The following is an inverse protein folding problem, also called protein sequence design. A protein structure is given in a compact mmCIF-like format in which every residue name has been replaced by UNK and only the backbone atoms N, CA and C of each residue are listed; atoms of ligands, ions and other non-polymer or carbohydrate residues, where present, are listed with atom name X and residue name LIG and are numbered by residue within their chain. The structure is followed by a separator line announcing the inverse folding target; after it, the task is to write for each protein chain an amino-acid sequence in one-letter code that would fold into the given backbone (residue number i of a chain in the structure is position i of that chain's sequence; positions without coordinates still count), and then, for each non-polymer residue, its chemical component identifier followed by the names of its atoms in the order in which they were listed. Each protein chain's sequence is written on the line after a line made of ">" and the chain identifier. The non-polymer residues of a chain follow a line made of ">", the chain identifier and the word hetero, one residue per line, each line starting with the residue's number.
data_IF_793761448446
#
_entry.id   IF_793761448446
#
_cell.length_a   1.000
_cell.length_b   1.000
_cell.length_c   1.000
_cell.angle_alpha   90.00
_cell.angle_beta   90.00
_cell.angle_gamma   90.00
#
_symmetry.space_group_name_H-M   'P 1'
#
loop_
_entity.id
_entity.type
_entity.pdbx_description
1 polymer ?
#
# COMPACT_ATOMS: atom_id res chain seq x y z
N UNK A 1 25.65 -20.89 6.73
CA UNK A 1 25.60 -19.60 5.75
C UNK A 1 25.39 -18.53 6.98
N UNK A 2 25.62 -17.40 6.46
CA UNK A 2 25.72 -15.90 7.50
C UNK A 2 24.12 -15.18 7.36
N UNK A 3 23.99 -14.54 8.41
CA UNK A 3 22.35 -13.77 7.81
C UNK A 3 22.46 -12.73 7.00
N UNK A 4 23.41 -12.03 6.28
CA UNK A 4 23.65 -11.21 5.20
C UNK A 4 23.38 -12.24 4.00
N UNK A 5 23.84 -13.45 3.73
CA UNK A 5 23.43 -14.45 2.71
C UNK A 5 21.72 -15.28 2.60
N UNK A 6 21.82 -14.98 4.16
CA UNK A 6 20.30 -15.49 4.30
C UNK A 6 19.52 -14.72 3.59
N UNK A 7 19.72 -13.55 3.91
CA UNK A 7 18.53 -12.62 3.62
C UNK A 7 18.50 -11.98 1.96
N UNK A 8 19.39 -12.24 1.34
CA UNK A 8 19.82 -12.83 -0.12
C UNK A 8 19.13 -13.47 -0.84
N UNK A 9 18.81 -14.43 0.14
CA UNK A 9 18.22 -16.50 -1.00
C UNK A 9 16.80 -16.27 0.04
N UNK A 10 16.53 -15.22 0.63
CA UNK A 10 14.81 -15.58 1.77
C UNK A 10 13.86 -15.45 0.89
N UNK A 11 14.04 -14.66 -0.53
CA UNK A 11 12.52 -14.49 -1.54
C UNK A 11 12.38 -15.81 -2.14
N UNK A 12 13.55 -16.12 -2.38
CA UNK A 12 13.67 -17.32 -3.57
C UNK A 12 13.43 -18.95 -3.04
N UNK A 13 13.93 -18.63 -1.34
CA UNK A 13 13.53 -19.73 -0.19
C UNK A 13 11.84 -19.76 -0.48
N UNK A 14 11.41 -18.45 -0.09
CA UNK A 14 9.50 -18.71 -0.10
C UNK A 14 8.84 -18.79 -1.35
N UNK A 15 9.66 -18.55 -2.78
CA UNK A 15 8.84 -19.18 -3.89
C UNK A 15 9.26 -20.66 -4.51
N UNK A 16 10.18 -21.27 -3.51
CA UNK A 16 10.73 -22.77 -3.81
C UNK A 16 11.27 -22.82 -5.17
N UNK A 17 12.40 -21.62 -5.53
CA UNK A 17 13.52 -21.42 -6.64
C UNK A 17 14.84 -21.88 -6.24
N UNK A 18 15.00 -22.12 -4.82
CA UNK A 18 16.55 -22.53 -4.52
C UNK A 18 16.53 -23.61 -5.05
N UNK A 19 17.74 -24.35 -5.30
CA UNK A 19 18.58 -25.61 -5.45
C UNK A 19 18.59 -26.23 -4.25
N UNK A 20 18.17 -27.40 -4.35
CA UNK A 20 18.05 -28.41 -2.96
C UNK A 20 19.59 -28.23 -1.99
N UNK A 21 20.66 -27.65 -2.37
CA UNK A 21 21.88 -27.66 -1.69
C UNK A 21 21.55 -26.22 -0.85
N UNK A 22 21.32 -25.18 -1.45
CA UNK A 22 20.95 -24.20 -0.95
C UNK A 22 19.76 -24.32 -0.32
N UNK A 23 18.61 -24.78 -0.07
CA UNK A 23 17.62 -25.08 0.40
C UNK A 23 17.57 -25.34 1.62
N UNK A 24 18.57 -26.66 1.35
CA UNK A 24 19.14 -27.15 2.85
C UNK A 24 20.02 -26.71 3.58
N UNK A 25 21.22 -25.81 3.28
CA UNK A 25 21.13 -25.08 3.82
C UNK A 25 20.58 -23.65 4.74
N UNK A 26 20.18 -23.42 4.08
CA UNK A 26 19.09 -22.27 4.25
C UNK A 26 18.11 -22.23 5.75
N UNK A 27 17.37 -24.01 4.99
CA UNK A 27 16.99 -24.67 6.70
C UNK A 27 16.97 -24.74 8.03
N UNK A 28 18.79 -25.05 7.96
CA UNK A 28 19.64 -25.56 8.71
C UNK A 28 19.81 -24.22 9.24
N UNK A 29 19.99 -23.21 8.95
CA UNK A 29 20.24 -21.50 9.44
C UNK A 29 19.32 -21.12 10.10
N UNK A 30 17.72 -21.14 9.97
CA UNK A 30 16.55 -20.87 10.09
C UNK A 30 16.69 -21.85 11.50
N UNK A 31 17.08 -23.23 11.54
CA UNK A 31 16.91 -24.13 12.52
C UNK A 31 18.13 -23.51 13.65
N UNK A 32 19.56 -22.96 13.40
CA UNK A 32 19.79 -22.18 14.48
C UNK A 32 19.78 -20.89 14.68
N UNK A 33 19.33 -20.02 13.22
CA UNK A 33 19.40 -18.60 14.10
C UNK A 33 17.69 -18.26 14.33
N UNK A 34 17.29 -17.86 15.42
CA UNK A 34 16.16 -16.93 15.61
C UNK A 34 16.20 -16.44 14.78
N UNK A 35 16.56 -15.12 15.08
CA UNK A 35 16.59 -14.18 13.94
C UNK A 35 16.01 -14.66 12.76
N UNK A 36 16.53 -15.16 11.93
CA UNK A 36 16.33 -15.32 10.42
C UNK A 36 14.54 -16.91 10.39
N UNK A 37 14.50 -17.70 11.28
CA UNK A 37 13.63 -18.10 11.43
C UNK A 37 12.57 -17.79 12.05
N UNK A 38 12.47 -16.29 12.65
CA UNK A 38 11.20 -15.63 13.08
C UNK A 38 11.00 -15.33 11.40
N UNK A 39 12.13 -14.67 10.62
CA UNK A 39 11.52 -13.73 9.42
C UNK A 39 11.17 -14.95 8.72
N UNK A 40 11.54 -15.96 8.56
CA UNK A 40 10.98 -16.61 7.12
C UNK A 40 9.48 -16.73 7.58
N UNK A 41 9.13 -17.35 9.37
CA UNK A 41 8.16 -17.70 9.38
C UNK A 41 6.78 -16.82 9.28
N UNK A 42 7.13 -15.48 9.38
CA UNK A 42 6.38 -14.18 9.22
C UNK A 42 6.19 -13.99 7.86
N UNK A 43 7.10 -14.06 6.85
CA UNK A 43 7.09 -13.73 5.55
C UNK A 43 5.78 -15.15 5.06
N UNK A 44 6.01 -16.47 5.23
CA UNK A 44 5.07 -17.76 4.90
C UNK A 44 3.89 -17.57 5.12
N UNK A 45 3.71 -16.84 6.46
CA UNK A 45 2.60 -16.74 7.36
C UNK A 45 2.03 -15.49 6.53
N UNK A 46 2.57 -14.47 5.52
CA UNK A 46 1.92 -13.67 4.64
C UNK A 46 1.39 -14.53 3.22
N UNK A 47 2.48 -14.90 3.16
CA UNK A 47 2.57 -15.93 1.51
C UNK A 47 1.23 -16.71 1.28
N UNK A 48 0.95 -17.62 2.24
CA UNK A 48 0.05 -17.85 2.83
C UNK A 48 -1.67 -17.20 2.81
N UNK A 49 -1.55 -16.05 3.33
CA UNK A 49 -2.22 -15.16 3.00
C UNK A 49 -2.78 -14.22 1.81
N UNK A 50 -1.77 -14.62 1.21
CA UNK A 50 -1.52 -13.97 -0.32
C UNK A 50 -2.16 -15.13 -1.12
N UNK A 51 -1.42 -16.32 -1.23
CA UNK A 51 -2.47 -17.21 -2.21
C UNK A 51 -3.78 -17.79 -1.06
N UNK A 52 -4.33 -16.49 -0.94
CA UNK A 52 -5.91 -16.88 -1.02
C UNK A 52 -6.81 -17.88 -2.05
N UNK A 53 -7.38 -19.11 -1.87
CA UNK A 53 -7.74 -20.53 -2.85
C UNK A 53 -8.18 -19.23 -3.77
N UNK A 54 -7.82 -19.53 -5.18
CA UNK A 54 -8.22 -19.01 -5.90
C UNK A 54 -9.25 -20.03 -6.49
N UNK A 55 -10.52 -19.61 -5.77
CA UNK A 55 -11.71 -20.46 -6.04
C UNK A 55 -11.70 -20.31 -7.66
N UNK A 56 -11.72 -21.73 -8.13
CA UNK A 56 -11.61 -21.68 -9.80
C UNK A 56 -12.95 -20.73 -10.75
N UNK A 57 -12.30 -19.74 -11.16
CA UNK A 57 -13.43 -18.56 -11.60
C UNK A 57 -14.28 -19.46 -12.71
N UNK A 58 -15.28 -19.22 -11.95
CA UNK A 58 -16.67 -19.73 -13.21
C UNK A 58 -16.67 -20.05 -14.57
N UNK A 59 -16.92 -20.90 -15.27
CA UNK A 59 -17.00 -21.01 -16.54
C UNK A 59 -17.63 -19.82 -16.70
N UNK A 60 -17.30 -19.35 -18.04
CA UNK A 60 -18.30 -17.94 -18.35
C UNK A 60 -17.97 -16.94 -17.78
N UNK A 61 -16.94 -16.15 -16.52
CA UNK A 61 -16.95 -15.30 -15.82
C UNK A 61 -16.63 -14.13 -16.72
N UNK A 62 -15.31 -14.82 -17.32
CA UNK A 62 -14.63 -13.68 -18.49
C UNK A 62 -15.64 -12.90 -19.27
N UNK A 63 -16.59 -13.96 -20.08
CA UNK A 63 -17.65 -13.58 -21.09
C UNK A 63 -18.53 -12.58 -20.50
N UNK A 64 -19.12 -13.02 -18.94
CA UNK A 64 -19.64 -11.83 -18.11
C UNK A 64 -19.48 -11.04 -17.60
N UNK A 65 -17.80 -10.51 -17.73
CA UNK A 65 -16.86 -9.37 -17.24
C UNK A 65 -17.13 -8.28 -18.81
N UNK A 66 -16.78 -9.28 -19.48
CA UNK A 66 -16.79 -8.25 -20.54
C UNK A 66 -17.99 -7.88 -21.24
N UNK A 67 -19.00 -8.62 -20.98
CA UNK A 67 -20.09 -8.29 -21.56
C UNK A 67 -20.92 -7.13 -20.78
N UNK A 68 -20.65 -7.13 -18.87
CA UNK A 68 -20.81 -6.61 -18.59
C UNK A 68 -20.16 -4.52 -18.46
N UNK A 69 -18.64 -5.38 -18.77
CA UNK A 69 -17.66 -3.92 -18.99
C UNK A 69 -18.22 -2.65 -20.29
N UNK A 70 -18.45 -3.85 -21.45
CA UNK A 70 -19.03 -3.54 -22.76
C UNK A 70 -20.59 -2.08 -22.44
N UNK A 71 -21.38 -2.87 -21.38
CA UNK A 71 -22.75 -2.16 -21.06
C UNK A 71 -22.00 -0.82 -20.18
N UNK A 72 -21.75 -1.15 -19.50
CA UNK A 72 -21.10 -0.07 -18.49
C UNK A 72 -20.17 1.20 -19.05
N UNK A 73 -19.34 0.70 -20.44
CA UNK A 73 -18.79 1.95 -21.06
C UNK A 73 -19.78 1.98 -22.13
N UNK A 74 -21.00 1.57 -22.62
CA UNK A 74 -21.78 2.35 -23.34
C UNK A 74 -22.70 3.02 -22.03
N UNK A 75 -23.04 3.36 -21.13
CA UNK A 75 -23.90 3.84 -20.41
C UNK A 75 -22.81 5.14 -20.11
N UNK A 76 -21.68 5.17 -20.11
CA UNK A 76 -20.37 6.29 -19.34
C UNK A 76 -20.97 7.51 -20.66
N UNK A 77 -21.18 8.90 -19.85
CA UNK A 77 -21.23 9.75 -20.51
C UNK A 77 -19.61 10.58 -21.33
N UNK A 78 -19.97 10.92 -22.76
CA UNK A 78 -18.78 10.93 -23.19
C UNK A 78 -17.77 11.96 -22.80
N UNK A 79 -17.86 12.79 -21.73
CA UNK A 79 -16.79 13.27 -20.90
C UNK A 79 -16.09 12.54 -20.38
N UNK A 80 -16.54 11.57 -19.56
CA UNK A 80 -15.86 10.74 -18.36
C UNK A 80 -14.70 10.07 -19.52
N UNK A 81 -15.17 9.49 -21.16
CA UNK A 81 -14.44 8.56 -21.98
C UNK A 81 -13.46 9.23 -22.02
N UNK A 82 -13.82 10.39 -22.22
CA UNK A 82 -11.98 11.20 -22.85
C UNK A 82 -11.45 11.35 -21.40
N UNK A 83 -11.82 11.83 -20.37
CA UNK A 83 -10.80 11.96 -19.42
C UNK A 83 -10.33 10.17 -18.74
N UNK A 84 -10.54 9.17 -19.17
CA UNK A 84 -10.18 7.42 -18.90
C UNK A 84 -8.80 7.78 -20.35
N UNK A 85 -9.60 8.28 -21.35
CA UNK A 85 -8.80 7.52 -22.04
C UNK A 85 -7.31 8.81 -22.39
N UNK A 86 -7.44 10.09 -21.59
CA UNK A 86 -6.56 10.61 -21.45
C UNK A 86 -5.53 10.07 -20.00
N UNK A 87 -6.16 9.56 -18.51
CA UNK A 87 -5.48 9.36 -18.05
C UNK A 87 -4.83 7.66 -18.09
N UNK A 88 -5.36 7.12 -18.49
CA UNK A 88 -4.65 5.83 -19.63
C UNK A 88 -3.15 6.30 -20.50
N UNK A 89 -3.50 7.12 -21.15
CA UNK A 89 -2.36 7.74 -21.96
C UNK A 89 -1.19 7.94 -21.29
N UNK A 90 -1.79 8.90 -20.07
CA UNK A 90 -1.08 9.58 -18.83
C UNK A 90 -0.08 8.55 -18.00
N UNK A 91 -0.70 7.65 -17.57
CA UNK A 91 -0.09 6.52 -16.99
C UNK A 91 1.30 5.53 -18.05
N UNK A 92 0.94 5.44 -19.42
CA UNK A 92 1.52 4.94 -20.09
C UNK A 92 2.61 5.88 -20.76
N UNK A 93 2.77 7.41 -20.51
CA UNK A 93 3.64 8.41 -20.73
C UNK A 93 4.72 8.36 -19.45
N UNK A 94 4.36 7.84 -18.22
CA UNK A 94 5.13 7.41 -17.12
C UNK A 94 6.28 6.46 -16.98
N UNK A 95 6.13 5.21 -17.80
CA UNK A 95 6.87 4.14 -18.63
C UNK A 95 8.11 4.63 -19.41
N UNK A 96 9.39 4.39 -18.26
CA UNK A 96 11.11 5.02 -19.52
C UNK A 96 10.76 4.12 -20.67
N UNK A 97 10.19 3.35 -20.96
CA UNK A 97 10.46 2.51 -22.02
C UNK A 97 9.46 3.25 -23.26
N UNK A 98 7.98 3.76 -23.00
CA UNK A 98 6.83 4.50 -23.27
C UNK A 98 7.62 6.00 -23.76
N UNK A 99 8.20 6.36 -23.03
CA UNK A 99 8.82 7.78 -23.14
C UNK A 99 9.88 7.63 -24.52
N UNK A 100 10.80 6.73 -24.53
CA UNK A 100 11.66 7.03 -25.67
C UNK A 100 11.14 6.26 -27.11
N UNK A 101 9.57 5.42 -27.25
CA UNK A 101 9.30 5.02 -28.29
C UNK A 101 8.54 6.18 -28.70
N UNK A 102 8.18 6.98 -27.81
CA UNK A 102 7.60 8.66 -28.03
C UNK A 102 8.09 9.25 -28.98
N UNK A 103 9.60 9.77 -28.52
CA UNK A 103 10.62 10.51 -28.71
C UNK A 103 11.01 10.58 -30.08
N UNK A 104 11.44 8.61 -30.31
CA UNK A 104 11.52 7.98 -31.97
C UNK A 104 10.50 8.66 -32.98
N UNK A 105 9.23 7.96 -32.67
CA UNK A 105 7.93 8.41 -33.05
C UNK A 105 7.79 10.01 -33.47
N UNK A 106 8.14 10.93 -32.77
CA UNK A 106 8.14 12.14 -32.49
C UNK A 106 9.09 12.80 -34.07
N UNK A 107 10.38 11.66 -33.55
CA UNK A 107 11.58 11.97 -34.73
C UNK A 107 11.07 11.97 -35.75
N UNK A 108 10.89 10.42 -36.24
CA UNK A 108 10.48 10.18 -37.52
C UNK A 108 9.35 11.10 -38.12
N UNK A 109 8.37 11.38 -37.45
CA UNK A 109 7.67 12.40 -37.55
C UNK A 109 8.30 13.58 -38.52
N UNK A 110 9.27 14.14 -37.34
CA UNK A 110 9.58 15.40 -37.80
C UNK A 110 10.61 15.02 -39.02
N UNK A 111 11.27 14.05 -39.51
CA UNK A 111 12.21 13.46 -40.26
C UNK A 111 11.18 13.88 -41.74
N UNK A 112 10.07 12.97 -41.46
CA UNK A 112 9.13 13.07 -42.80
C UNK A 112 8.06 13.99 -42.86
N UNK A 113 7.99 15.12 -42.04
CA UNK A 113 7.31 16.42 -42.14
C UNK A 113 8.35 16.99 -43.15
N UNK A 114 9.54 17.07 -42.58
CA UNK A 114 10.94 17.90 -43.30
C UNK A 114 11.08 17.37 -44.86
N UNK A 115 11.00 15.84 -45.04
CA UNK A 115 10.83 15.35 -46.32
C UNK A 115 9.87 15.76 -46.94
N UNK A 116 8.80 16.84 -46.99
CA UNK A 116 7.87 16.88 -47.80
C UNK A 116 8.47 17.57 -49.09
N UNK A 117 7.88 16.82 -50.25
CA UNK A 117 9.10 16.94 -51.68
C UNK A 117 7.79 18.58 -52.11
N UNK A 118 9.14 19.39 -52.53
CA UNK A 118 8.26 20.45 -53.17
C UNK A 118 7.36 19.16 -54.44
N UNK A 119 6.40 19.40 -54.44
CA UNK A 119 5.84 19.10 -56.19
C UNK A 119 6.22 19.68 -57.18
N UNK A 120 7.21 19.53 -57.67
CA UNK A 120 8.09 19.69 -58.88
C UNK A 120 9.22 19.37 -59.82
N UNK A 121 10.25 19.05 -58.41
CA UNK A 121 11.36 18.89 -58.65
C UNK A 121 12.15 17.32 -58.26
N UNK A 122 10.92 16.31 -59.73
CA UNK A 122 12.05 15.11 -59.96
C UNK A 122 12.78 15.56 -60.65
N UNK A 123 14.09 16.32 -60.06
CA UNK A 123 15.73 15.67 -61.11
C UNK A 123 15.53 13.95 -61.16
N UNK A 124 15.72 13.55 -62.46
CA UNK A 124 15.49 12.55 -62.84
C UNK A 124 17.41 11.89 -62.52
N UNK A 125 17.35 11.54 -60.99
CA UNK A 125 18.56 10.65 -60.37
C UNK A 125 19.34 9.32 -61.91
N UNK A 126 20.38 10.01 -62.90
CA UNK A 126 20.47 9.03 -63.96
C UNK A 126 21.92 8.53 -62.63
N UNK A 127 21.85 7.27 -62.55
CA UNK A 127 22.99 6.27 -62.15
C UNK A 127 23.63 6.40 -63.05
N UNK A 128 24.68 6.83 -63.20
CA UNK A 128 26.07 6.29 -64.57
C UNK A 128 26.88 5.14 -63.45
N UNK A 129 26.77 4.03 -63.89
CA UNK A 129 27.51 3.19 -63.97
C UNK A 129 29.01 3.23 -64.20
N UNK A 130 29.71 3.58 -63.65
CA UNK A 130 31.20 3.33 -63.81
C UNK A 130 31.92 4.03 -62.70
N UNK A 131 32.53 3.44 -61.94
CA UNK A 131 33.71 4.38 -61.21
C UNK A 131 34.04 3.64 -60.08
N UNK A 132 34.92 2.28 -60.11
CA UNK A 132 35.64 1.91 -59.07
C UNK A 132 35.66 2.09 -57.42
N UNK A 133 35.55 0.95 -56.70
CA UNK A 133 35.72 1.18 -55.17
C UNK A 133 37.00 1.63 -55.11
N UNK A 134 37.63 2.64 -54.27
CA UNK A 134 38.34 2.76 -53.88
C UNK A 134 38.63 2.30 -52.19
N UNK A 135 39.28 1.57 -52.37
CA UNK A 135 39.77 0.78 -50.62
C UNK A 135 40.66 1.73 -49.88
N UNK A 136 39.95 2.68 -49.30
CA UNK A 136 40.53 3.06 -47.82
C UNK A 136 40.32 2.01 -47.11
N UNK A 137 41.80 1.84 -46.31
CA UNK A 137 41.67 1.10 -45.32
C UNK A 137 41.60 2.30 -44.56
N UNK A 138 40.74 2.17 -43.40
CA UNK A 138 40.78 2.90 -42.31
C UNK A 138 40.50 2.01 -41.21
N UNK A 139 42.06 1.72 -40.40
CA UNK A 139 42.04 0.45 -39.27
C UNK A 139 41.24 1.17 -38.45
N UNK A 140 40.58 -0.31 -37.70
CA UNK A 140 39.52 0.01 -36.69
C UNK A 140 40.88 -0.52 -35.76
N UNK A 141 40.83 0.49 -34.51
CA UNK A 141 41.95 0.44 -33.49
C UNK A 141 41.04 -0.55 -32.07
N UNK A 142 41.13 -1.86 -32.09
CA UNK A 142 40.11 -2.07 -30.54
C UNK A 142 40.72 -1.73 -29.79
N UNK A 143 40.43 -0.77 -29.09
CA UNK A 143 40.07 -0.28 -27.37
C UNK A 143 40.21 -1.78 -26.84
N UNK A 144 41.48 -2.00 -26.14
CA UNK A 144 40.77 -3.31 -24.82
C UNK A 144 40.58 -2.44 -23.66
N UNK A 145 39.31 -2.99 -23.21
CA UNK A 145 38.74 -2.47 -21.89
C UNK A 145 39.28 -3.27 -21.12
N UNK A 146 40.39 -2.64 -19.96
CA UNK A 146 40.77 -3.55 -18.81
C UNK A 146 39.77 -4.15 -17.94
N UNK A 147 39.94 -5.58 -17.32
CA UNK A 147 39.58 -5.94 -16.10
C UNK A 147 39.77 -5.38 -15.05
N UNK A 148 38.49 -5.07 -14.08
CA UNK A 148 38.64 -4.67 -12.69
C UNK A 148 39.24 -5.97 -11.90
N UNK A 149 40.60 -6.05 -11.70
CA UNK A 149 41.34 -7.37 -10.68
C UNK A 149 40.78 -6.79 -9.39
N UNK A 150 40.63 -7.55 -8.55
CA UNK A 150 40.77 -8.13 -6.69
C UNK A 150 41.18 -6.97 -5.98
N UNK A 151 40.63 -6.07 -4.62
CA UNK A 151 41.49 -5.92 -3.86
C UNK A 151 40.59 -6.42 -2.59
N UNK A 152 41.55 -7.59 -2.18
CA UNK A 152 40.97 -7.38 -0.74
C UNK A 152 42.04 -7.45 0.47
N UNK A 153 40.88 -7.46 1.24
CA UNK A 153 41.39 -7.19 2.58
C UNK A 153 41.35 -5.74 3.53
N UNK A 154 40.79 -5.83 4.81
CA UNK A 154 41.16 -5.15 5.92
C UNK A 154 40.84 -3.79 5.95
N UNK A 155 40.41 -3.33 7.43
CA UNK A 155 39.81 -3.74 8.94
C UNK A 155 39.30 -2.42 9.50
N UNK A 156 38.53 -3.22 10.53
CA UNK A 156 37.75 -2.18 11.82
C UNK A 156 39.36 -1.66 12.28
N UNK A 157 39.17 -0.47 13.41
CA UNK A 157 38.13 -0.30 14.90
C UNK A 157 37.66 0.83 14.89
N UNK A 158 36.69 0.84 16.31
CA UNK A 158 35.87 2.00 16.52
C UNK A 158 36.41 3.12 17.20
N UNK A 159 35.47 4.13 16.96
CA UNK A 159 36.23 5.25 18.37
C UNK A 159 34.97 6.29 18.86
N UNK A 160 34.79 5.80 19.95
CA UNK A 160 33.77 6.36 21.03
C UNK A 160 33.54 7.92 20.69
N UNK A 161 32.43 7.91 20.77
CA UNK A 161 31.80 9.14 22.00
C UNK A 161 31.57 10.41 22.02
N UNK A 162 30.52 10.64 22.26
CA UNK A 162 29.81 11.77 22.45
C UNK A 162 28.89 11.95 23.03
N UNK A 163 29.29 12.30 24.33
CA UNK A 163 28.42 12.68 25.71
C UNK A 163 27.62 13.96 25.58
N UNK A 164 26.58 14.16 26.41
CA UNK A 164 25.20 14.80 26.79
C UNK A 164 26.44 16.13 27.22
N UNK A 165 25.71 17.15 27.01
CA UNK A 165 25.44 18.64 27.91
C UNK A 165 24.65 19.37 27.40
N UNK A 166 23.36 19.92 27.90
CA UNK A 166 22.77 21.34 28.36
C UNK A 166 22.59 22.27 27.23
N UNK A 167 21.55 22.64 27.02
CA UNK A 167 20.70 24.38 26.93
C UNK A 167 19.69 23.95 27.56
N UNK A 168 19.09 24.14 28.35
CA UNK A 168 18.19 25.30 29.16
C UNK A 168 18.60 26.95 29.03
N UNK A 169 17.34 27.13 27.95
CA UNK A 169 17.53 28.65 28.60
C UNK A 169 16.55 29.48 27.57
N UNK A 170 15.20 29.47 27.82
CA UNK A 170 14.11 30.56 27.75
C UNK A 170 14.98 31.50 28.94
N UNK A 171 14.40 32.88 28.46
CA UNK A 171 13.16 33.73 27.98
C UNK A 171 12.85 34.84 26.85
N UNK A 172 11.63 34.90 26.81
CA UNK A 172 10.65 35.57 26.40
C UNK A 172 11.55 37.03 25.86
N UNK A 173 11.17 37.69 24.05
CA UNK A 173 11.31 38.99 23.96
C UNK A 173 9.82 39.15 23.16
N UNK A 174 9.25 40.12 22.92
CA UNK A 174 7.94 40.57 22.79
C UNK A 174 8.51 40.96 20.93
N UNK A 175 7.67 40.76 19.51
CA UNK A 175 7.94 41.41 18.28
C UNK A 175 6.95 41.13 17.97
N UNK A 176 5.85 42.07 18.26
CA UNK A 176 4.59 42.40 17.43
C UNK A 176 5.31 43.28 15.95
N UNK A 177 5.11 42.64 15.33
CA UNK A 177 5.34 42.91 13.55
C UNK A 177 3.99 42.93 13.03
N UNK A 178 3.75 43.46 13.18
CA UNK A 178 2.30 44.68 12.06
C UNK A 178 2.55 44.77 11.25
N UNK A 179 3.17 44.23 10.13
CA UNK A 179 2.99 45.03 8.76
C UNK A 179 2.62 44.09 7.71
N UNK A 180 1.76 45.00 6.87
CA UNK A 180 0.64 44.90 5.40
C UNK A 180 0.09 43.94 5.25
N UNK A 181 -0.80 43.98 5.76
CA UNK A 181 -2.31 43.73 5.14
C UNK A 181 -1.97 43.88 3.66
N UNK A 182 -1.71 43.13 2.80
CA UNK A 182 -2.18 42.88 1.36
C UNK A 182 -3.70 42.29 1.14
N UNK A 183 -4.01 43.35 0.60
CA UNK A 183 -5.62 42.81 -0.10
C UNK A 183 -5.51 42.00 -0.80
N UNK A 184 -5.84 41.15 -0.71
CA UNK A 184 -6.96 39.48 -1.35
C UNK A 184 -7.16 39.88 -2.48
N UNK A 185 -5.78 38.67 -2.93
CA UNK A 185 -6.38 37.87 -4.17
C UNK A 185 -7.08 36.79 -3.62
N UNK A 186 -8.28 36.32 -2.90
CA UNK A 186 -8.54 35.23 -2.72
C UNK A 186 -7.98 33.77 -3.82
N UNK A 187 -6.66 33.68 -3.38
CA UNK A 187 -6.61 32.19 -4.08
C UNK A 187 -7.89 31.24 -3.61
N UNK A 188 -7.97 30.62 -4.45
CA UNK A 188 -9.09 29.51 -4.28
C UNK A 188 -8.71 29.24 -2.76
N UNK A 189 -9.56 28.57 -2.10
CA UNK A 189 -9.28 28.24 -0.52
C UNK A 189 -9.08 26.41 -0.97
N UNK A 190 -8.38 25.80 -1.80
CA UNK A 190 -7.92 25.00 -1.91
C UNK A 190 -6.17 25.18 -1.82
N UNK A 191 -6.02 26.57 -1.87
CA UNK A 191 -4.23 26.12 -1.69
C UNK A 191 -3.42 26.38 -0.72
N UNK A 192 -4.59 26.92 0.55
CA UNK A 192 -3.89 26.07 1.71
C UNK A 192 -3.73 24.56 2.46
N UNK A 193 -4.81 24.10 1.70
CA UNK A 193 -4.87 22.86 2.05
C UNK A 193 -4.33 21.75 1.24
N UNK A 194 -3.50 22.26 -0.14
CA UNK A 194 -2.50 21.88 -0.92
C UNK A 194 -1.75 22.03 -0.42
N UNK A 195 -1.08 22.88 0.46
CA UNK A 195 0.20 22.75 0.64
C UNK A 195 0.74 22.02 1.73
N UNK A 196 -0.84 22.00 2.61
CA UNK A 196 -0.50 21.27 3.76
C UNK A 196 -0.11 19.89 3.59
N UNK A 197 -0.81 19.73 2.46
CA UNK A 197 -0.75 17.88 1.74
C UNK A 197 0.49 17.90 1.42
N UNK A 198 1.03 18.90 0.83
CA UNK A 198 2.57 18.89 0.37
C UNK A 198 3.69 18.54 1.69
N UNK A 199 3.42 18.83 2.41
CA UNK A 199 4.19 19.29 3.87
C UNK A 199 3.99 17.76 4.34
N UNK A 200 3.03 16.97 4.39
CA UNK A 200 2.34 15.79 4.92
C UNK A 200 2.60 14.48 4.08
N UNK A 201 3.14 14.94 3.00
CA UNK A 201 3.98 13.88 2.09
C UNK A 201 5.27 13.89 2.10
N UNK A 202 5.69 14.90 2.16
CA UNK A 202 7.48 15.02 2.82
C UNK A 202 7.88 14.94 4.12
N UNK A 203 7.02 14.31 4.62
CA UNK A 203 7.22 13.90 6.26
C UNK A 203 7.20 15.03 6.68
N UNK A 204 7.41 16.47 6.26
CA UNK A 204 7.28 18.04 7.37
C UNK A 204 6.49 17.84 8.30
N UNK A 205 5.78 17.41 9.12
CA UNK A 205 4.62 16.91 9.82
C UNK A 205 4.56 18.59 10.51
N UNK A 206 5.33 18.63 11.68
CA UNK A 206 5.10 19.74 12.20
C UNK A 206 4.98 20.58 11.37
N UNK A 207 5.28 21.15 10.48
CA UNK A 207 4.60 22.32 9.51
C UNK A 207 3.42 22.02 8.88
N UNK A 208 3.26 20.64 8.45
CA UNK A 208 1.43 20.11 7.97
C UNK A 208 0.54 20.69 8.74
N UNK A 209 0.86 20.22 10.47
CA UNK A 209 0.28 20.70 11.65
C UNK A 209 -0.11 21.90 11.34
N UNK A 210 0.61 22.75 11.66
CA UNK A 210 0.33 24.51 11.30
C UNK A 210 -0.62 24.43 10.27
N UNK A 211 -0.30 24.25 8.55
CA UNK A 211 -1.18 24.50 7.71
C UNK A 211 -2.38 23.45 7.58
N UNK A 212 -2.75 22.72 8.22
CA UNK A 212 -4.10 22.18 8.59
C UNK A 212 -5.03 22.89 9.23
N UNK A 213 -4.51 23.19 10.59
CA UNK A 213 -4.47 24.01 11.45
C UNK A 213 -5.00 25.28 10.81
N UNK A 214 -4.52 25.97 9.90
CA UNK A 214 -4.81 27.06 9.33
C UNK A 214 -6.08 26.78 8.37
N UNK A 215 -5.87 25.77 7.62
CA UNK A 215 -7.02 25.97 6.71
C UNK A 215 -8.39 24.95 7.00
N UNK A 216 -8.28 24.39 8.47
CA UNK A 216 -9.18 24.18 8.92
C UNK A 216 -10.16 25.48 9.85
N UNK A 217 -9.42 26.27 10.37
CA UNK A 217 -9.76 27.92 10.54
C UNK A 217 -10.48 28.53 9.43
N UNK A 218 -9.87 28.69 8.35
CA UNK A 218 -10.39 28.88 7.26
C UNK A 218 -12.10 28.48 6.58
N UNK A 219 -12.23 27.53 6.60
CA UNK A 219 -13.65 26.54 7.12
C UNK A 219 -13.86 25.92 5.96
N UNK A 220 -15.07 26.03 4.87
CA UNK A 220 -15.22 25.46 4.16
C UNK A 220 -15.55 23.99 3.94
N UNK A 221 -15.51 23.23 2.44
CA UNK A 221 -15.78 21.65 2.73
C UNK A 221 -14.42 21.36 3.50
N UNK A 222 -13.36 21.43 2.85
CA UNK A 222 -12.06 20.76 3.70
C UNK A 222 -11.64 20.76 4.44
N UNK A 223 -12.48 21.90 5.57
CA UNK A 223 -12.50 21.91 7.04
C UNK A 223 -12.09 20.65 8.13
N UNK A 224 -13.09 20.09 8.25
CA UNK A 224 -13.41 18.59 8.46
C UNK A 224 -11.95 17.68 8.22
N UNK A 225 -11.72 17.31 7.05
CA UNK A 225 -11.21 16.70 6.34
C UNK A 225 -9.37 17.23 7.13
N UNK A 226 -9.12 18.71 6.91
CA UNK A 226 -8.09 19.16 7.47
C UNK A 226 -8.10 18.86 8.45
N UNK A 227 -8.82 19.17 9.61
CA UNK A 227 -8.59 18.85 11.21
C UNK A 227 -8.43 17.35 11.44
N UNK A 228 -8.70 15.94 10.39
CA UNK A 228 -8.55 15.15 10.80
C UNK A 228 -7.20 14.64 10.68
N UNK A 229 -6.36 15.53 8.85
CA UNK A 229 -4.86 15.35 8.44
C UNK A 229 -4.19 16.22 9.66
N UNK A 230 -4.34 17.15 10.42
CA UNK A 230 -3.70 17.56 11.98
C UNK A 230 -3.53 16.87 12.47
N UNK A 231 -4.14 16.03 13.06
CA UNK A 231 -4.45 15.32 14.10
C UNK A 231 -3.56 14.15 13.59
N UNK A 232 -4.15 13.71 12.59
CA UNK A 232 -2.84 12.78 12.10
C UNK A 232 -1.44 13.02 11.80
N UNK A 233 -0.88 14.12 12.03
CA UNK A 233 0.78 14.97 11.81
C UNK A 233 0.84 15.33 13.07
N UNK A 234 0.19 14.97 14.28
CA UNK A 234 0.22 15.38 15.54
C UNK A 234 0.65 13.73 15.75
N UNK A 235 -0.17 12.76 15.10
CA UNK A 235 0.34 11.52 15.84
C UNK A 235 1.74 10.79 15.54
N UNK A 236 1.88 11.53 14.05
CA UNK A 236 3.20 10.88 13.12
C UNK A 236 4.22 11.61 14.27
N UNK A 237 3.89 12.27 15.11
CA UNK A 237 5.27 13.68 15.54
C UNK A 237 5.02 13.38 17.36
N UNK A 238 4.21 13.52 17.92
CA UNK A 238 3.87 13.36 19.14
C UNK A 238 3.16 12.04 19.50
N UNK A 239 3.08 10.59 19.02
CA UNK A 239 2.79 10.06 19.20
C UNK A 239 1.09 9.87 19.54
N UNK A 240 0.39 8.33 20.27
CA UNK A 240 -0.42 8.50 20.38
C UNK A 240 -1.13 9.37 21.82
N UNK A 241 -0.08 9.53 22.44
CA UNK A 241 -0.44 10.40 23.63
C UNK A 241 -1.02 11.88 23.32
N UNK A 242 -0.16 12.53 22.17
CA UNK A 242 -0.50 14.06 22.02
C UNK A 242 -1.91 13.92 20.90
N UNK A 243 -1.88 12.72 19.63
CA UNK A 243 -3.15 13.02 19.26
C UNK A 243 -4.11 12.59 19.24
N UNK A 244 -4.71 11.72 20.42
CA UNK A 244 -5.71 10.97 21.12
C UNK A 244 -6.82 12.14 21.28
N UNK A 245 -6.57 13.22 21.94
CA UNK A 245 -7.23 14.27 22.33
C UNK A 245 -7.81 15.09 21.25
N UNK A 246 -7.30 15.19 20.27
CA UNK A 246 -7.46 15.78 18.75
C UNK A 246 -8.71 15.21 18.18
N UNK A 247 -8.35 13.80 18.11
CA UNK A 247 -9.34 12.97 17.45
C UNK A 247 -10.75 12.69 18.73
N UNK A 248 -10.63 12.58 19.49
CA UNK A 248 -11.93 12.83 20.46
C UNK A 248 -12.77 13.95 19.98
N UNK A 249 -11.70 15.34 20.32
CA UNK A 249 -12.96 16.64 19.29
C UNK A 249 -13.12 16.38 18.16
N UNK A 250 -12.73 15.91 17.16
CA UNK A 250 -13.42 15.90 15.82
C UNK A 250 -14.28 14.66 15.95
N UNK A 251 -14.41 14.03 16.73
CA UNK A 251 -15.30 12.42 16.51
C UNK A 251 -16.27 13.01 17.45
N UNK A 252 -16.26 13.95 18.27
CA UNK A 252 -17.33 14.61 19.13
C UNK A 252 -18.41 15.84 18.27
N UNK A 253 -17.18 16.77 17.82
CA UNK A 253 -17.68 17.72 16.77
C UNK A 253 -18.64 17.29 15.75
N UNK A 254 -17.93 16.38 15.49
CA UNK A 254 -18.39 15.90 13.92
C UNK A 254 -18.96 14.11 13.90
N UNK A 255 -20.08 14.21 15.22
CA UNK A 255 -20.31 12.76 15.33
C UNK A 255 -21.52 12.72 13.87
N UNK A 256 -21.48 11.60 13.87
CA UNK A 256 -21.99 11.06 12.25
C UNK A 256 -21.92 11.13 10.84
N UNK A 257 -20.65 11.75 10.90
CA UNK A 257 -20.24 12.22 9.49
C UNK A 257 -19.03 10.92 9.36
N UNK A 258 -18.54 10.81 8.10
CA UNK A 258 -17.54 9.77 8.19
C UNK A 258 -16.32 10.71 8.89
N UNK A 259 -15.84 11.61 8.06
CA UNK A 259 -14.87 12.03 9.27
C UNK A 259 -14.56 12.08 10.77
N UNK A 260 -15.48 12.22 11.31
CA UNK A 260 -16.03 11.60 12.81
C UNK A 260 -15.92 10.29 12.96
N UNK A 261 -16.22 9.45 12.06
CA UNK A 261 -16.00 7.94 12.56
C UNK A 261 -14.63 7.32 11.95
N UNK A 262 -14.13 8.28 11.19
CA UNK A 262 -12.37 7.70 11.13
C UNK A 262 -11.94 8.76 12.46
N UNK A 263 -12.29 9.66 12.76
CA UNK A 263 -11.36 10.02 14.24
C UNK A 263 -11.94 8.92 15.36
N UNK A 264 -13.08 8.21 15.31
CA UNK A 264 -13.08 7.48 16.49
C UNK A 264 -12.32 6.07 16.30
N UNK A 265 -12.50 5.82 14.78
CA UNK A 265 -11.31 4.68 14.56
C UNK A 265 -10.27 5.01 15.10
N UNK A 266 -9.82 6.19 14.99
CA UNK A 266 -7.91 6.32 15.16
C UNK A 266 -7.64 6.76 16.50
N UNK A 267 -9.08 7.42 17.35
CA UNK A 267 -9.03 7.21 18.81
C UNK A 267 -8.83 6.32 19.38
N UNK A 268 -9.88 5.34 19.18
CA UNK A 268 -9.47 3.95 19.93
C UNK A 268 -8.40 3.25 19.46
N UNK A 269 -7.73 3.21 17.98
CA UNK A 269 -6.57 2.39 18.15
C UNK A 269 -5.25 3.62 19.05
N UNK A 270 -5.14 4.55 19.19
CA UNK A 270 -4.35 5.29 19.92
C UNK A 270 -4.73 4.67 21.34
N UNK A 271 -5.83 4.52 21.68
CA UNK A 271 -6.34 4.08 23.21
C UNK A 271 -5.60 2.85 23.80
N UNK A 272 -6.04 1.65 22.29
CA UNK A 272 -5.78 0.53 22.29
C UNK A 272 -3.55 0.33 22.79
N UNK A 273 -3.12 1.30 22.02
CA UNK A 273 -1.98 1.08 21.91
C UNK A 273 -1.10 1.52 23.22
N UNK A 274 -2.53 2.54 23.86
CA UNK A 274 -1.61 3.27 25.28
C UNK A 274 -2.28 2.30 26.28
N UNK A 275 -2.55 1.20 26.35
CA UNK A 275 -3.41 0.19 27.36
C UNK A 275 -4.74 0.95 27.64
N UNK A 276 -5.37 1.79 27.00
CA UNK A 276 -6.60 1.85 27.42
C UNK A 276 -7.45 1.32 27.03
N UNK A 277 -7.54 0.14 27.42
CA UNK A 277 -8.21 -0.77 26.66
C UNK A 277 -9.94 -0.80 27.05
N UNK A 278 -10.18 -0.24 28.22
CA UNK A 278 -11.64 0.07 28.60
C UNK A 278 -12.45 0.99 27.50
N UNK A 279 -11.54 2.38 27.31
CA UNK A 279 -11.93 3.40 26.10
C UNK A 279 -11.68 2.95 25.11
N UNK A 280 -11.20 1.92 24.30
CA UNK A 280 -10.70 1.39 22.92
C UNK A 280 -12.15 1.10 22.60
N UNK A 281 -12.17 -0.35 23.64
CA UNK A 281 -13.26 -0.79 23.47
C UNK A 281 -14.63 -0.33 23.10
N UNK A 282 -15.42 0.83 23.98
CA UNK A 282 -15.70 1.96 23.82
C UNK A 282 -16.60 2.47 22.75
N UNK A 283 -14.97 3.13 22.36
CA UNK A 283 -14.86 3.81 20.89
C UNK A 283 -15.12 2.77 19.98
N UNK A 284 -14.62 1.29 19.73
CA UNK A 284 -15.21 0.07 18.59
C UNK A 284 -16.49 0.03 18.99
N UNK A 285 -17.19 -0.31 20.08
CA UNK A 285 -18.79 -0.27 20.02
C UNK A 285 -19.03 0.73 19.19
N UNK A 286 -19.44 1.87 19.53
CA UNK A 286 -19.96 3.02 18.68
C UNK A 286 -19.53 2.95 16.99
N UNK A 287 -18.71 2.35 16.71
CA UNK A 287 -18.35 1.67 14.96
C UNK A 287 -19.19 0.80 15.02
N UNK A 288 -19.95 0.01 15.77
CA UNK A 288 -20.33 -1.46 15.38
C UNK A 288 -21.53 -1.03 14.33
N UNK A 289 -22.51 -0.22 14.36
CA UNK A 289 -23.53 0.55 13.99
C UNK A 289 -23.05 1.21 12.40
N UNK A 290 -21.70 1.19 12.29
CA UNK A 290 -21.53 2.02 10.65
C UNK A 290 -21.20 1.23 10.09
N UNK A 291 -21.85 0.55 8.57
CA UNK A 291 -21.60 -0.04 7.86
C UNK A 291 -20.01 -0.26 7.10
N UNK A 292 -19.47 0.63 7.29
CA UNK A 292 -17.90 0.80 6.37
C UNK A 292 -16.90 0.59 7.48
N UNK A 293 -17.61 0.45 9.05
CA UNK A 293 -16.25 -0.01 10.05
C UNK A 293 -17.02 -1.15 10.95
N UNK A 294 -18.46 -1.75 10.98
CA UNK A 294 -18.79 -2.76 11.89
C UNK A 294 -17.55 -4.00 11.30
N UNK A 295 -17.32 -4.48 10.63
CA UNK A 295 -16.57 -5.67 10.41
C UNK A 295 -15.12 -5.59 10.82
N UNK A 296 -14.03 -4.21 10.59
CA UNK A 296 -12.89 -3.79 11.34
C UNK A 296 -13.17 -3.63 12.91
N UNK A 297 -14.18 -2.80 13.14
CA UNK A 297 -14.77 -3.03 15.00
C UNK A 297 -14.21 -4.13 15.19
N UNK A 298 -15.18 -5.12 14.72
CA UNK A 298 -15.58 -6.81 15.27
C UNK A 298 -14.07 -7.37 15.47
N UNK A 299 -13.62 -7.00 14.46
CA UNK A 299 -12.50 -7.73 14.74
C UNK A 299 -11.05 -7.37 15.54
N UNK A 300 -11.06 -6.03 15.57
CA UNK A 300 -10.65 -5.07 16.99
C UNK A 300 -11.20 -5.17 18.54
N UNK A 301 -12.21 -5.79 18.52
CA UNK A 301 -12.89 -5.98 19.64
C UNK A 301 -12.29 -7.37 19.87
N UNK A 302 -12.65 -8.45 19.22
CA UNK A 302 -12.10 -9.88 19.32
C UNK A 302 -10.40 -9.43 19.84
N UNK A 303 -9.81 -8.88 19.16
CA UNK A 303 -8.20 -8.71 19.51
C UNK A 303 -7.95 -8.29 20.85
N UNK A 304 -8.92 -7.51 21.54
CA UNK A 304 -9.09 -7.06 22.60
C UNK A 304 -9.07 -8.25 23.62
N UNK A 305 -9.72 -9.50 23.31
CA UNK A 305 -9.96 -10.30 24.24
C UNK A 305 -11.64 -10.11 24.74
N UNK A 306 -12.56 -9.47 23.90
CA UNK A 306 -13.66 -9.40 23.65
C UNK A 306 -14.06 -9.88 22.85
N UNK A 307 -15.27 -11.10 23.12
CA UNK A 307 -15.99 -11.74 22.31
C UNK A 307 -17.57 -10.45 22.30
N UNK A 308 -17.45 -10.35 21.31
CA UNK A 308 -18.73 -8.79 21.03
C UNK A 308 -19.83 -9.39 21.66
N UNK A 309 -19.94 -8.51 22.46
CA UNK A 309 -21.14 -8.71 23.50
C UNK A 309 -22.83 -8.96 22.86
N UNK A 310 -22.40 -8.54 21.62
CA UNK A 310 -23.93 -8.36 20.80
C UNK A 310 -24.31 -9.60 20.27
N UNK A 311 -24.00 -10.46 19.49
CA UNK A 311 -24.24 -11.66 18.71
C UNK A 311 -24.02 -12.95 19.39
N UNK A 312 -24.87 -13.44 20.95
CA UNK A 312 -25.62 -14.84 20.61
C UNK A 312 -26.29 -14.89 19.89
N UNK A 313 -25.31 -16.01 19.12
CA UNK A 313 -25.93 -16.78 17.45
C UNK A 313 -26.42 -17.52 18.49
N UNK A 314 -27.79 -17.67 18.31
CA UNK A 314 -29.04 -18.55 19.03
C UNK A 314 -28.05 -19.66 18.68
N UNK A 315 -28.23 -20.53 19.77
CA UNK A 315 -27.73 -21.50 19.83
C UNK A 315 -28.26 -23.10 18.21
N UNK A 316 -27.40 -22.73 17.66
CA UNK A 316 -27.09 -23.68 16.65
C UNK A 316 -27.58 -25.16 17.09
N UNK A 317 -28.77 -25.51 17.53
CA UNK A 317 -29.41 -26.72 17.77
C UNK A 317 -28.73 -27.62 16.60
N UNK A 318 -27.74 -28.59 17.14
CA UNK A 318 -26.94 -29.49 16.81
C UNK A 318 -27.93 -30.78 16.34
N UNK A 319 -28.27 -31.35 14.90
CA UNK A 319 -29.30 -32.08 14.91
C UNK A 319 -28.48 -33.31 14.98
N UNK A 320 -28.24 -33.69 15.93
CA UNK A 320 -27.89 -34.99 16.52
C UNK A 320 -28.42 -36.02 17.50
N UNK A 321 -29.86 -36.21 16.34
CA UNK A 321 -30.41 -36.75 16.64
C UNK A 321 -30.72 -38.28 16.24
N UNK A 322 -29.67 -38.55 15.55
CA UNK A 322 -29.66 -40.04 14.58
C UNK A 322 -29.31 -41.13 15.38
N UNK A 323 -30.16 -41.44 15.85
CA UNK A 323 -30.92 -42.73 16.99
C UNK A 323 -30.05 -44.41 15.87
N UNK A 324 -28.95 -44.48 16.94
CA UNK A 324 -28.18 -45.68 16.92
C UNK A 324 -29.25 -47.15 17.30
N UNK A 325 -29.52 -47.49 15.84
CA UNK A 325 -30.70 -48.67 15.67
C UNK A 325 -29.61 -49.93 15.63
N UNK A 326 -29.28 -50.37 16.97
CA UNK A 326 -28.10 -51.90 17.36
C UNK A 326 -29.44 -52.63 17.47
N UNK A 327 -30.15 -53.68 16.05
CA UNK A 327 -31.00 -54.29 16.69
C UNK A 327 -30.41 -55.28 16.05
N UNK A 328 -29.63 -56.39 16.55
CA UNK A 328 -29.33 -57.98 16.58
C UNK A 328 -30.28 -58.90 17.46
N UNK A 329 -30.92 -59.62 16.19
CA UNK A 329 -31.55 -60.90 16.65
C UNK A 329 -30.92 -62.02 17.28
N UNK A 330 -30.69 -62.51 18.43
CA UNK A 330 -29.92 -63.61 19.28
C UNK A 330 -31.22 -64.36 19.20
N UNK A 331 -30.98 -65.55 18.27
CA UNK A 331 -31.49 -67.07 18.08
C UNK A 331 -31.09 -67.72 19.58
N UNK A 332 -31.92 -68.04 20.19
CA UNK A 332 -31.83 -68.81 21.69
C UNK A 332 -33.32 -68.96 22.29
N UNK A 333 -33.70 -70.63 21.57
CA UNK A 333 -33.66 -71.92 22.15
C UNK A 333 -35.07 -72.16 23.14
N UNK A 334 -36.20 -72.81 22.41
CA UNK A 334 -37.18 -73.51 23.09
C UNK A 334 -36.79 -74.28 24.26
N UNK A 335 -37.34 -74.44 25.14
CA UNK A 335 -37.49 -75.04 26.10
C UNK A 335 -39.10 -75.51 26.74
N UNK A 336 -39.25 -76.28 26.53
CA UNK A 336 -40.72 -76.93 26.93
C UNK A 336 -41.37 -76.87 28.81
N UNK A 337 -42.35 -77.32 28.33
CA UNK A 337 -43.57 -78.26 29.69
C UNK A 337 -44.34 -77.30 30.49
N UNK A 338 -45.33 -77.91 31.24
CA UNK A 338 -46.22 -78.54 30.82
C UNK A 338 -47.59 -78.00 31.20
N UNK A 339 -49.12 -78.06 31.27
CA UNK A 339 -50.15 -78.08 31.85
C UNK A 339 -50.71 -79.39 31.87
N UNK A 340 -51.07 -79.45 33.43
CA UNK A 340 -52.08 -81.00 33.62
C UNK A 340 -53.50 -80.99 32.42
#
# INVERSE_FOLDING_TARGET
>A
MDCERFDKVLLSLIYEELDELTDSAAQRHCAQCARCGNLERELRATTAIGMMALEPIPKGFEQRLLEAAVVEQKAQPLKNRLGRAVSVLAGYAMRPQAAMSAILLLMIGSALFLIRPEPGQYGSVQVTERGVPEMEGEAVTIIRLPEPGMVTTAAEPPTAGFASAFRESEPAASGTSAAARGEKNSAPDGSVFADAMAAFTKNRFREAVQLFDEAAAQGGSQAATAELYAARSVHNTAGCRGATPRYRKISSARAGSAVGHDATWRAASCLREQGATAAATENYQALLVVPNYSARAETALRKLGQAPIGTQAAPSASPNGEEAASDEPSVSSDAAAPTP
#
